data_IF_971693031422
#
_entry.id   IF_971693031422
#
_cell.length_a   1.000
_cell.length_b   1.000
_cell.length_c   1.000
_cell.angle_alpha   90.00
_cell.angle_beta   90.00
_cell.angle_gamma   90.00
#
_symmetry.space_group_name_H-M   'P 1'
#
loop_
_entity.id
_entity.type
_entity.pdbx_description
1 polymer ?
#
# COMPACT_ATOMS: atom_id res chain seq x y z
N UNK A 1 1.97 -0.89 41.58
CA UNK A 1 2.42 -2.32 40.20
C UNK A 1 2.92 -1.89 39.17
N UNK A 2 4.01 -2.12 39.16
CA UNK A 2 4.81 -1.21 37.91
C UNK A 2 4.58 -2.85 36.55
N UNK A 3 3.78 -2.75 36.31
CA UNK A 3 3.77 -3.84 34.92
C UNK A 3 4.87 -3.76 34.05
N UNK A 4 5.11 -4.61 33.65
CA UNK A 4 6.28 -4.77 33.32
C UNK A 4 6.35 -4.12 31.42
N UNK A 5 7.52 -3.31 31.10
CA UNK A 5 7.20 -2.58 30.05
C UNK A 5 6.49 -3.50 28.40
N UNK A 6 6.98 -4.35 28.08
CA UNK A 6 6.40 -5.61 27.43
C UNK A 6 4.79 -6.39 27.81
N UNK A 7 4.44 -5.80 29.13
CA UNK A 7 2.78 -6.66 29.38
C UNK A 7 1.81 -5.31 29.33
N UNK A 8 2.52 -3.89 29.05
CA UNK A 8 1.51 -2.65 28.47
C UNK A 8 1.92 -2.81 27.08
N UNK A 9 2.58 -2.74 26.51
CA UNK A 9 2.73 -2.90 25.39
C UNK A 9 2.13 -4.16 24.74
N UNK A 10 2.00 -5.42 25.17
CA UNK A 10 1.11 -6.55 24.82
C UNK A 10 -0.61 -5.77 25.41
N UNK A 11 -1.14 -5.30 25.78
CA UNK A 11 -1.96 -5.19 26.08
C UNK A 11 -2.65 -3.85 25.27
N UNK A 12 -1.80 -3.20 25.01
CA UNK A 12 -2.30 -2.00 23.96
C UNK A 12 -1.81 -2.60 22.65
N UNK A 13 -0.97 -3.85 22.03
CA UNK A 13 -1.65 -4.63 21.25
C UNK A 13 -2.55 -5.36 20.64
N UNK A 14 -3.53 -6.18 22.14
CA UNK A 14 -4.48 -6.54 22.05
C UNK A 14 -5.83 -5.73 21.37
N UNK A 15 -5.48 -3.85 22.20
CA UNK A 15 -6.60 -3.11 21.68
C UNK A 15 -6.19 -2.62 20.14
N UNK A 16 -5.39 -2.50 19.74
CA UNK A 16 -4.85 -2.26 18.23
C UNK A 16 -5.27 -3.25 17.50
N UNK A 17 -5.44 -4.42 17.87
CA UNK A 17 -5.47 -6.30 17.08
C UNK A 17 -7.46 -5.50 16.60
N UNK A 18 -8.24 -4.71 17.73
CA UNK A 18 -9.56 -4.66 17.72
C UNK A 18 -9.59 -3.38 16.54
N UNK A 19 -9.16 -2.68 16.47
CA UNK A 19 -8.84 -1.20 15.74
C UNK A 19 -8.25 -1.47 14.62
N UNK A 20 -7.12 -2.49 14.12
CA UNK A 20 -6.82 -2.71 13.07
C UNK A 20 -7.21 -3.82 12.31
N UNK A 21 -7.00 -3.83 10.93
CA UNK A 21 -6.81 -5.46 10.36
C UNK A 21 -6.03 -6.17 10.48
N UNK A 22 -5.86 -7.04 10.53
CA UNK A 22 -5.10 -8.51 10.88
C UNK A 22 -3.76 -8.12 10.09
N UNK A 23 -3.78 -7.82 8.48
CA UNK A 23 -2.91 -7.67 7.54
C UNK A 23 -1.83 -6.17 8.15
N UNK A 24 -2.44 -5.11 8.51
CA UNK A 24 -1.73 -4.65 8.87
C UNK A 24 -1.37 -3.80 10.30
N UNK A 25 -2.00 -5.36 11.53
CA UNK A 25 -1.65 -4.95 12.50
C UNK A 25 -0.05 -6.32 12.23
N UNK A 26 -0.29 -7.29 11.87
CA UNK A 26 0.68 -7.97 11.68
C UNK A 26 1.84 -7.70 10.94
N UNK A 27 2.05 -6.44 9.90
CA UNK A 27 2.99 -5.53 9.35
C UNK A 27 3.24 -4.50 10.38
N UNK A 28 3.00 -3.84 10.77
CA UNK A 28 2.82 -2.83 11.38
C UNK A 28 3.13 -2.48 12.88
N UNK A 29 2.35 -3.47 13.73
CA UNK A 29 2.66 -3.07 14.91
C UNK A 29 3.47 -4.38 15.49
N UNK A 30 3.31 -5.71 14.84
CA UNK A 30 3.74 -6.99 15.71
C UNK A 30 5.36 -6.92 15.51
N UNK A 31 5.66 -5.90 14.83
CA UNK A 31 6.84 -5.90 14.49
C UNK A 31 7.84 -4.78 16.09
N UNK A 32 6.97 -4.08 16.16
CA UNK A 32 7.30 -3.34 17.24
C UNK A 32 7.54 -3.81 18.35
N UNK A 33 8.85 -3.28 19.01
CA UNK A 33 9.02 -4.30 20.46
C UNK A 33 9.17 -2.49 21.30
N UNK A 34 8.39 -2.99 22.76
CA UNK A 34 8.80 -2.35 23.94
C UNK A 34 9.80 -1.78 24.29
N UNK A 35 10.92 -0.78 24.50
CA UNK A 35 12.36 -1.03 24.71
C UNK A 35 12.25 -0.64 26.38
N UNK A 36 11.22 0.53 26.89
CA UNK A 36 11.22 1.17 28.17
C UNK A 36 10.15 1.99 28.23
N UNK A 37 9.55 1.69 29.74
CA UNK A 37 8.43 3.08 30.01
C UNK A 37 8.84 3.56 30.86
N UNK A 38 9.49 4.79 30.64
CA UNK A 38 9.79 5.99 31.62
C UNK A 38 8.38 6.68 32.17
N UNK A 39 8.31 7.63 32.97
CA UNK A 39 7.00 7.74 34.24
C UNK A 39 6.40 9.30 32.80
N UNK A 40 6.63 9.54 31.97
CA UNK A 40 5.83 10.33 31.16
C UNK A 40 6.01 9.83 30.15
N UNK A 41 6.61 8.84 29.33
CA UNK A 41 7.21 8.23 27.84
C UNK A 41 7.20 6.73 27.84
N UNK A 42 6.77 6.30 26.66
CA UNK A 42 6.77 5.05 26.15
C UNK A 42 8.01 4.70 25.21
N UNK A 43 9.19 4.34 25.45
CA UNK A 43 9.49 4.36 23.82
C UNK A 43 9.60 2.72 23.63
N UNK A 44 9.32 3.04 21.97
CA UNK A 44 9.23 1.80 21.08
C UNK A 44 10.31 1.81 20.17
N UNK A 45 10.75 0.41 20.25
CA UNK A 45 12.09 0.38 18.99
C UNK A 45 11.68 -0.67 17.69
N UNK A 46 11.90 0.42 16.62
CA UNK A 46 11.15 0.02 15.19
C UNK A 46 12.51 -0.26 14.40
N UNK A 47 12.30 -0.42 13.34
CA UNK A 47 13.76 -1.14 12.49
C UNK A 47 14.55 -0.35 11.82
N UNK A 48 13.90 0.84 11.63
CA UNK A 48 14.54 2.22 10.65
C UNK A 48 14.19 3.27 10.79
N UNK A 49 14.41 4.55 10.78
CA UNK A 49 14.07 5.80 10.62
C UNK A 49 12.51 6.19 9.89
N UNK A 50 12.76 5.00 8.52
CA UNK A 50 11.63 5.56 7.84
C UNK A 50 10.18 4.74 8.29
N UNK A 51 10.80 3.89 9.23
CA UNK A 51 8.69 3.05 9.70
C UNK A 51 8.71 3.38 10.84
N UNK A 52 9.67 4.27 11.28
CA UNK A 52 9.74 4.96 12.63
C UNK A 52 8.43 6.36 12.17
N UNK A 53 9.91 7.23 10.84
CA UNK A 53 8.36 8.29 10.36
C UNK A 53 6.97 7.73 9.89
N UNK A 54 7.01 6.39 9.65
CA UNK A 54 5.67 5.79 8.70
C UNK A 54 4.68 5.79 9.85
N UNK A 55 5.27 4.94 10.98
CA UNK A 55 4.46 4.43 12.11
C UNK A 55 3.83 5.60 12.91
N UNK A 56 4.87 6.97 13.05
CA UNK A 56 4.21 8.18 13.88
C UNK A 56 3.20 8.76 13.05
N UNK A 57 3.36 8.95 11.70
CA UNK A 57 2.54 9.83 10.61
C UNK A 57 1.24 9.14 10.60
N UNK A 58 0.89 7.77 10.76
CA UNK A 58 0.05 7.10 10.39
C UNK A 58 -1.04 6.26 11.71
N UNK A 59 -0.14 5.84 12.67
CA UNK A 59 -0.23 4.93 13.84
C UNK A 59 -0.40 5.72 15.42
N UNK A 60 0.51 6.59 15.16
CA UNK A 60 0.64 7.36 16.54
C UNK A 60 -0.44 7.44 17.52
N UNK A 61 -1.62 8.33 16.73
CA UNK A 61 -2.93 8.80 17.60
C UNK A 61 -3.51 7.54 17.96
N UNK A 62 -3.47 6.23 17.56
CA UNK A 62 -4.61 4.98 17.46
C UNK A 62 -3.62 4.43 18.79
N UNK A 63 -1.87 4.62 18.40
CA UNK A 63 -1.15 3.75 19.62
C UNK A 63 -1.21 4.78 20.82
N UNK A 64 -0.90 5.62 20.71
CA UNK A 64 -1.38 6.74 22.03
C UNK A 64 -2.53 6.18 22.63
N UNK A 65 -3.64 6.23 21.84
CA UNK A 65 -4.98 5.94 22.73
C UNK A 65 -5.08 4.38 22.92
N UNK A 66 -3.84 4.06 22.55
CA UNK A 66 -4.54 2.53 22.95
C UNK A 66 -3.37 2.63 24.41
N UNK A 67 -2.58 2.81 24.36
CA UNK A 67 -1.35 3.00 25.55
C UNK A 67 -1.96 3.99 26.35
N UNK A 68 -2.59 4.70 26.23
CA UNK A 68 -3.56 5.06 27.11
C UNK A 68 -4.31 5.07 27.61
N UNK A 69 -5.57 4.14 27.37
CA UNK A 69 -6.32 3.33 27.94
C UNK A 69 -5.76 1.99 28.28
N UNK A 70 -4.63 1.66 28.14
CA UNK A 70 -4.14 0.44 29.25
C UNK A 70 -3.66 1.27 30.38
N UNK A 71 -2.91 2.41 30.63
CA UNK A 71 -2.14 2.81 31.83
C UNK A 71 -3.16 3.81 32.18
N UNK A 72 -4.40 4.01 31.68
CA UNK A 72 -5.47 4.62 32.70
C UNK A 72 -4.87 6.53 32.72
N UNK A 73 -3.72 6.76 31.75
CA UNK A 73 -3.03 7.94 31.66
C UNK A 73 -2.19 8.41 30.87
N UNK A 74 -2.50 9.62 30.54
CA UNK A 74 -1.89 9.70 28.82
C UNK A 74 -0.10 9.78 28.55
N UNK A 75 0.45 9.25 27.94
CA UNK A 75 1.88 8.65 27.72
C UNK A 75 2.04 9.39 26.46
N UNK A 76 3.38 10.26 26.67
CA UNK A 76 3.82 10.68 25.13
C UNK A 76 4.91 8.86 24.52
N UNK A 77 4.37 8.49 23.06
CA UNK A 77 4.79 7.42 22.66
C UNK A 77 6.28 7.74 21.79
N UNK A 78 7.31 7.51 22.11
CA UNK A 78 8.72 7.65 21.46
C UNK A 78 8.77 6.74 20.63
N UNK A 79 9.68 6.80 19.22
CA UNK A 79 10.25 5.78 18.99
C UNK A 79 11.39 5.78 18.88
N UNK A 80 12.34 4.70 18.59
CA UNK A 80 13.71 4.77 18.21
C UNK A 80 14.23 3.53 17.88
N UNK A 81 14.91 3.98 16.72
CA UNK A 81 15.84 2.67 15.74
C UNK A 81 16.13 1.87 16.10
N UNK A 82 16.21 0.82 15.88
CA UNK A 82 17.18 -0.44 16.88
C UNK A 82 16.88 -1.40 15.35
N UNK A 83 17.98 -1.57 14.60
CA UNK A 83 18.41 -2.83 14.28
C UNK A 83 18.39 -3.68 14.16
N UNK A 84 18.43 -4.07 15.54
CA UNK A 84 18.59 -5.61 15.59
C UNK A 84 16.96 -5.81 16.22
N UNK A 85 15.95 -5.02 16.07
CA UNK A 85 14.61 -5.75 16.12
C UNK A 85 13.96 -6.49 15.12
N UNK A 86 13.73 -7.61 15.26
CA UNK A 86 13.44 -8.87 14.29
C UNK A 86 12.24 -8.13 13.20
N UNK A 87 12.59 -8.09 12.05
CA UNK A 87 11.65 -7.67 10.95
C UNK A 87 10.53 -8.85 11.19
N UNK A 88 9.20 -8.98 10.67
CA UNK A 88 8.31 -9.44 10.63
C UNK A 88 8.46 -10.04 9.31
N UNK A 89 9.38 -11.62 9.54
CA UNK A 89 9.76 -13.06 8.46
C UNK A 89 8.00 -13.02 8.08
N UNK A 90 7.72 -13.23 7.01
CA UNK A 90 6.38 -14.05 6.60
C UNK A 90 6.03 -15.00 7.21
N UNK A 91 4.87 -15.02 7.70
CA UNK A 91 4.12 -15.81 7.95
C UNK A 91 3.54 -16.21 7.26
N UNK A 92 3.92 -17.89 6.56
CA UNK A 92 3.60 -18.63 5.72
C UNK A 92 2.16 -18.83 5.71
N UNK A 93 1.18 -18.07 5.00
CA UNK A 93 -0.30 -18.01 5.10
C UNK A 93 -0.89 -19.02 5.13
N UNK A 94 -0.96 -19.51 6.31
CA UNK A 94 -1.84 -21.23 6.24
C UNK A 94 -3.14 -21.08 5.53
N UNK A 95 -3.49 -22.48 4.55
CA UNK A 95 -4.34 -22.18 3.58
C UNK A 95 -5.99 -21.84 4.61
N UNK A 96 -6.60 -21.15 3.70
CA UNK A 96 -7.93 -20.68 4.23
C UNK A 96 -8.51 -21.87 3.38
N UNK A 97 -9.74 -22.53 4.26
CA UNK A 97 -10.52 -23.42 3.64
C UNK A 97 -11.39 -22.84 2.45
N UNK A 98 -11.42 -24.25 1.46
CA UNK A 98 -12.05 -23.91 0.27
C UNK A 98 -13.80 -23.14 0.30
N UNK A 99 -13.71 -22.40 -0.77
CA UNK A 99 -14.78 -22.36 -1.70
C UNK A 99 -14.64 -22.30 -2.62
N UNK A 100 -14.62 -23.49 -3.60
CA UNK A 100 -14.73 -23.74 -5.10
C UNK A 100 -15.69 -23.44 -5.92
N UNK A 101 -15.99 -23.42 -6.82
CA UNK A 101 -15.78 -23.74 -7.81
C UNK A 101 -14.12 -23.72 -8.78
N UNK A 102 -13.41 -25.04 -9.40
CA UNK A 102 -12.55 -25.57 -10.19
C UNK A 102 -12.45 -24.09 -11.63
N UNK A 103 -11.22 -23.99 -11.72
CA UNK A 103 -10.53 -24.94 -12.30
C UNK A 103 -8.49 -24.70 -12.29
N UNK A 104 -8.23 -25.73 -12.73
CA UNK A 104 -6.71 -26.11 -12.24
C UNK A 104 -6.22 -25.59 -13.18
N UNK A 105 -4.61 -24.98 -12.58
CA UNK A 105 -3.52 -24.46 -13.07
C UNK A 105 -2.78 -24.90 -13.75
N UNK A 106 -3.00 -25.04 -15.43
CA UNK A 106 -1.52 -25.81 -15.81
C UNK A 106 -0.47 -24.34 -16.21
N UNK A 107 0.65 -24.93 -16.61
CA UNK A 107 1.67 -23.70 -16.47
C UNK A 107 1.86 -22.90 -17.55
N UNK A 108 2.31 -22.01 -17.15
CA UNK A 108 2.62 -20.49 -17.68
C UNK A 108 2.11 -20.02 -19.23
N UNK A 109 1.24 -19.30 -18.95
CA UNK A 109 0.86 -18.30 -19.64
C UNK A 109 0.98 -16.89 -18.90
N UNK A 110 1.37 -15.55 -19.33
CA UNK A 110 1.51 -14.19 -18.70
C UNK A 110 0.20 -13.93 -17.20
N UNK A 111 0.66 -13.64 -16.34
CA UNK A 111 -0.20 -13.49 -15.32
C UNK A 111 -0.75 -12.09 -15.84
N UNK A 112 -2.03 -12.57 -16.00
CA UNK A 112 -2.91 -11.13 -16.28
C UNK A 112 -2.81 -10.30 -15.08
N UNK A 113 -2.98 -8.88 -15.61
CA UNK A 113 -3.15 -7.49 -14.25
C UNK A 113 -4.60 -8.27 -13.82
N UNK A 114 -4.46 -7.77 -12.16
CA UNK A 114 -5.52 -8.04 -11.28
C UNK A 114 -6.91 -7.08 -11.62
N UNK A 115 -6.93 -7.02 -12.96
CA UNK A 115 -8.13 -5.69 -13.72
C UNK A 115 -9.24 -6.39 -13.75
N UNK A 116 -10.81 -5.89 -12.96
CA UNK A 116 -11.91 -6.19 -13.08
C UNK A 116 -12.34 -6.45 -14.33
N UNK A 117 -13.13 -7.45 -15.30
CA UNK A 117 -13.63 -7.81 -16.13
C UNK A 117 -14.75 -6.95 -16.42
N UNK A 118 -15.22 -6.21 -15.78
CA UNK A 118 -16.71 -5.24 -15.87
C UNK A 118 -16.17 -3.83 -16.18
N UNK A 119 -14.72 -3.41 -15.67
CA UNK A 119 -14.20 -1.82 -15.87
C UNK A 119 -13.61 -2.22 -17.05
N UNK A 120 -14.20 -1.76 -18.34
CA UNK A 120 -14.16 -1.64 -19.33
C UNK A 120 -14.49 -0.87 -20.43
N UNK A 121 -14.27 0.18 -21.67
CA UNK A 121 -14.61 0.93 -22.25
C UNK A 121 -16.00 0.63 -22.70
N UNK A 122 -16.32 -0.25 -23.00
CA UNK A 122 -17.74 -1.19 -23.29
C UNK A 122 -19.05 -0.85 -22.00
N UNK A 123 -18.50 -0.92 -20.87
CA UNK A 123 -19.43 -0.77 -19.78
C UNK A 123 -19.42 0.55 -19.23
N UNK A 124 -18.72 1.12 -19.52
CA UNK A 124 -18.29 2.75 -19.42
C UNK A 124 -19.83 3.38 -19.83
N UNK A 125 -20.57 4.18 -19.29
CA UNK A 125 -21.79 5.09 -19.57
C UNK A 125 -20.57 6.80 -19.76
N UNK A 126 -20.89 7.22 -21.05
CA UNK A 126 -20.50 8.59 -21.36
C UNK A 126 -21.76 9.62 -21.27
N UNK A 127 -21.52 10.47 -20.42
CA UNK A 127 -22.27 11.69 -20.65
C UNK A 127 -21.66 12.92 -20.32
N UNK A 128 -22.10 14.29 -20.29
CA UNK A 128 -21.74 15.86 -20.35
C UNK A 128 -20.13 15.49 -19.51
N UNK A 129 -20.41 15.17 -18.40
CA UNK A 129 -19.45 15.67 -17.24
C UNK A 129 -18.63 14.55 -17.29
N UNK A 130 -18.56 13.60 -18.01
CA UNK A 130 -17.19 12.34 -18.12
C UNK A 130 -16.94 12.30 -19.16
N UNK A 131 -17.45 12.86 -20.41
CA UNK A 131 -17.17 12.56 -21.83
C UNK A 131 -15.30 12.95 -21.63
N UNK A 132 -15.12 14.03 -21.32
CA UNK A 132 -13.56 14.63 -21.66
C UNK A 132 -12.71 13.47 -21.09
N UNK A 133 -13.04 12.51 -19.90
CA UNK A 133 -11.73 11.55 -19.05
C UNK A 133 -11.81 10.78 -19.94
N UNK A 134 -13.28 10.32 -19.89
CA UNK A 134 -13.49 9.35 -21.55
C UNK A 134 -12.44 9.13 -22.26
N UNK A 135 -12.60 10.38 -22.96
CA UNK A 135 -12.40 10.63 -24.52
C UNK A 135 -10.62 10.51 -24.76
N UNK A 136 -10.06 11.37 -23.28
CA UNK A 136 -8.53 11.41 -22.97
C UNK A 136 -7.78 10.07 -22.46
N UNK A 137 -8.57 9.15 -21.62
CA UNK A 137 -8.15 7.58 -21.33
C UNK A 137 -8.21 6.53 -22.36
N UNK A 138 -9.63 7.00 -23.27
CA UNK A 138 -9.28 6.56 -24.76
C UNK A 138 -8.15 6.79 -25.87
N UNK A 139 -7.68 8.23 -25.86
CA UNK A 139 -6.03 8.34 -26.45
C UNK A 139 -5.17 7.89 -25.63
N UNK A 140 -4.96 7.70 -24.79
CA UNK A 140 -3.63 6.62 -23.78
C UNK A 140 -3.95 5.56 -24.18
N UNK A 141 -4.93 4.93 -23.84
CA UNK A 141 -4.96 3.55 -24.66
C UNK A 141 -4.94 3.39 -26.34
N UNK A 142 -5.39 4.11 -26.77
CA UNK A 142 -4.70 3.63 -28.40
C UNK A 142 -3.34 4.41 -28.75
N UNK A 143 -2.46 4.96 -28.07
CA UNK A 143 -1.42 5.37 -28.32
C UNK A 143 -0.54 5.49 -26.77
N UNK A 144 -0.33 4.70 -26.05
CA UNK A 144 0.57 4.69 -24.77
C UNK A 144 1.73 5.25 -24.78
N UNK A 145 1.84 6.26 -23.91
CA UNK A 145 3.09 7.21 -23.95
C UNK A 145 3.08 8.22 -24.97
N UNK A 146 2.09 8.38 -25.59
CA UNK A 146 2.51 9.81 -26.91
C UNK A 146 1.26 10.54 -26.95
N UNK A 147 0.19 9.78 -26.48
CA UNK A 147 -0.91 10.90 -26.58
C UNK A 147 -0.70 11.89 -25.46
N UNK A 148 -0.69 11.16 -24.22
CA UNK A 148 0.15 11.82 -22.67
C UNK A 148 1.03 11.06 -21.67
N UNK A 149 1.64 11.57 -21.20
CA UNK A 149 2.48 10.86 -19.76
C UNK A 149 2.96 11.72 -19.37
N UNK A 150 2.45 11.91 -17.60
CA UNK A 150 1.23 10.53 -17.35
C UNK A 150 -0.15 11.51 -17.48
N UNK A 151 -0.91 10.24 -17.80
CA UNK A 151 -2.39 10.96 -17.40
C UNK A 151 -2.89 10.80 -15.95
N UNK A 152 -3.65 11.95 -15.54
CA UNK A 152 -3.91 12.55 -13.99
C UNK A 152 -5.56 12.46 -14.65
N UNK A 153 -5.99 11.50 -13.92
CA UNK A 153 -7.95 11.62 -13.38
C UNK A 153 -8.14 11.78 -12.07
N UNK A 154 -8.90 12.51 -11.68
CA UNK A 154 -9.38 13.06 -10.25
C UNK A 154 -10.98 13.46 -10.43
N UNK A 155 -11.41 13.26 -9.37
CA UNK A 155 -12.78 13.88 -8.92
C UNK A 155 -13.65 13.46 -7.61
N UNK A 156 -14.73 13.01 -7.42
CA UNK A 156 -15.39 12.73 -6.22
C UNK A 156 -15.56 11.06 -6.18
N UNK A 157 -15.87 10.41 -4.51
CA UNK A 157 -16.09 9.07 -4.97
C UNK A 157 -17.42 8.81 -6.20
N UNK A 158 -17.00 7.76 -6.34
CA UNK A 158 -18.17 7.00 -7.11
C UNK A 158 -17.97 7.77 -8.78
N UNK A 159 -17.32 8.53 -9.10
CA UNK A 159 -17.43 9.40 -10.95
C UNK A 159 -16.73 8.27 -11.78
N UNK A 160 -16.27 7.16 -11.35
CA UNK A 160 -15.41 6.09 -12.53
C UNK A 160 -13.92 6.10 -12.88
N UNK A 161 -13.31 6.44 -11.81
CA UNK A 161 -11.78 7.06 -11.91
C UNK A 161 -11.40 5.33 -12.63
N UNK A 162 -11.26 4.97 -11.14
CA UNK A 162 -11.05 3.35 -11.37
C UNK A 162 -11.69 2.71 -12.43
N UNK A 163 -12.62 2.50 -12.70
CA UNK A 163 -12.91 2.18 -14.42
C UNK A 163 -12.55 2.67 -15.35
N UNK A 164 -12.55 4.01 -15.61
CA UNK A 164 -11.74 4.45 -16.78
C UNK A 164 -9.97 3.99 -16.97
N UNK A 165 -9.19 3.77 -15.73
CA UNK A 165 -8.24 3.50 -15.60
C UNK A 165 -7.92 1.95 -15.77
N UNK A 166 -9.05 1.34 -15.66
CA UNK A 166 -9.12 -0.07 -15.45
C UNK A 166 -8.82 -0.77 -17.22
N UNK A 167 -10.21 0.00 -17.45
CA UNK A 167 -10.44 0.46 -18.95
C UNK A 167 -9.14 0.35 -19.82
N UNK A 168 -8.57 1.37 -19.40
CA UNK A 168 -6.96 1.33 -20.51
C UNK A 168 -5.76 0.31 -20.12
N UNK A 169 -6.27 -0.21 -19.10
CA UNK A 169 -5.31 -1.56 -18.95
C UNK A 169 -5.76 -2.60 -19.69
N UNK A 170 -7.11 -3.13 -20.02
CA UNK A 170 -7.50 -4.25 -20.77
C UNK A 170 -7.79 -3.61 -22.07
N UNK A 171 -7.84 -2.51 -22.62
CA UNK A 171 -7.59 -2.24 -24.07
C UNK A 171 -6.07 -2.18 -24.45
N UNK A 172 -5.32 -1.94 -23.14
CA UNK A 172 -3.91 -1.90 -23.87
C UNK A 172 -2.97 -3.70 -23.73
N UNK A 173 -3.92 -4.41 -23.31
CA UNK A 173 -3.39 -5.46 -22.57
C UNK A 173 -4.17 -7.04 -24.32
N UNK A 174 -5.17 -6.59 -24.89
CA UNK A 174 -5.66 -7.23 -26.03
C UNK A 174 -4.97 -6.90 -27.07
N UNK A 175 -4.31 -6.18 -26.90
CA UNK A 175 -3.51 -5.58 -29.11
C UNK A 175 -2.25 -5.52 -29.19
N UNK A 176 -1.24 -6.24 -27.74
CA UNK A 176 0.15 -6.40 -27.83
C UNK A 176 0.51 -7.16 -26.96
N UNK A 177 2.28 -7.35 -26.78
CA UNK A 177 2.84 -7.77 -25.88
C UNK A 177 3.58 -6.93 -24.67
N UNK A 178 2.51 -6.23 -24.63
CA UNK A 178 2.46 -4.82 -23.78
C UNK A 178 2.42 -5.03 -21.96
N UNK A 179 3.52 -5.31 -21.16
CA UNK A 179 3.29 -5.41 -19.64
C UNK A 179 2.96 -4.52 -19.02
N UNK A 180 1.33 -4.49 -19.05
CA UNK A 180 0.35 -3.75 -18.21
C UNK A 180 0.42 -4.41 -16.72
N UNK A 181 0.53 -2.92 -15.98
CA UNK A 181 0.54 -3.21 -14.60
C UNK A 181 -0.65 -2.37 -13.80
N UNK A 182 -1.14 -2.51 -12.65
CA UNK A 182 -2.47 -2.23 -12.00
C UNK A 182 -1.61 -2.55 -10.77
N UNK A 183 -1.77 -1.48 -9.43
CA UNK A 183 -1.80 -1.12 -8.39
C UNK A 183 -2.10 -0.04 -7.80
N UNK A 184 -2.96 -0.21 -6.60
CA UNK A 184 -2.97 0.67 -5.43
C UNK A 184 -1.99 1.32 -5.31
N UNK A 185 -1.79 2.78 -5.32
CA UNK A 185 -0.91 3.78 -4.21
C UNK A 185 -0.52 2.70 -2.85
N UNK A 186 -1.27 2.26 -1.84
CA UNK A 186 -0.96 1.97 -0.89
C UNK A 186 -0.43 0.26 -1.00
N UNK A 187 -0.62 -0.29 -1.90
CA UNK A 187 -0.47 -1.32 -2.21
C UNK A 187 1.35 -1.04 -2.61
N UNK A 188 1.87 -0.42 -3.42
CA UNK A 188 2.92 0.10 -4.26
C UNK A 188 4.01 0.63 -2.94
N UNK A 189 3.23 1.17 -2.36
CA UNK A 189 4.13 1.90 -0.95
C UNK A 189 4.29 0.49 -0.10
N UNK A 190 3.35 0.10 0.52
CA UNK A 190 3.54 -1.24 0.97
C UNK A 190 4.88 -2.44 0.49
N UNK A 191 4.84 -2.37 -0.88
CA UNK A 191 5.71 -3.37 -1.64
C UNK A 191 7.21 -2.51 -1.25
N UNK A 192 7.51 -1.29 -1.63
CA UNK A 192 8.45 -0.83 -1.32
C UNK A 192 9.12 -0.13 -0.33
N UNK A 193 8.50 -0.46 0.27
CA UNK A 193 8.63 -0.31 2.28
C UNK A 193 8.88 -1.90 2.93
N UNK A 194 8.67 -2.89 2.49
CA UNK A 194 9.12 -4.16 2.29
C UNK A 194 10.80 -4.69 1.48
N UNK A 195 10.79 -3.95 0.36
CA UNK A 195 11.92 -3.72 -0.40
C UNK A 195 13.26 -2.83 0.76
N UNK A 196 12.57 -1.85 1.07
CA UNK A 196 13.76 -1.21 1.81
C UNK A 196 13.88 -2.04 2.88
N UNK A 197 13.09 -2.97 3.71
CA UNK A 197 13.34 -3.69 4.97
C UNK A 197 14.75 -5.32 4.72
N UNK A 198 14.16 -5.98 3.17
CA UNK A 198 14.94 -6.67 2.57
C UNK A 198 16.08 -6.14 1.79
N UNK A 199 16.31 -4.65 1.79
CA UNK A 199 17.63 -4.58 1.05
C UNK A 199 17.50 -4.93 -0.31
N UNK A 200 15.96 -4.81 -0.99
CA UNK A 200 15.92 -5.72 -1.83
C UNK A 200 15.43 -4.38 -3.16
N UNK A 201 15.65 -3.31 -2.75
CA UNK A 201 14.98 -2.39 -3.53
C UNK A 201 15.17 -2.16 -5.28
N UNK A 202 16.48 -2.90 -4.94
CA UNK A 202 17.37 -3.31 -6.66
C UNK A 202 15.76 -3.64 -7.26
N UNK A 203 15.46 -5.07 -7.19
CA UNK A 203 14.07 -6.21 -7.10
C UNK A 203 12.88 -5.33 -7.37
N UNK A 204 12.76 -4.50 -6.50
CA UNK A 204 11.40 -3.58 -6.34
C UNK A 204 11.49 -2.36 -7.77
N UNK A 205 12.63 -1.73 -7.73
CA UNK A 205 12.83 -0.66 -9.04
C UNK A 205 12.96 -1.68 -10.28
N UNK A 206 13.01 -2.81 -10.54
CA UNK A 206 13.00 -3.32 -11.77
C UNK A 206 11.58 -3.94 -12.12
N UNK A 207 11.21 -4.40 -10.64
CA UNK A 207 9.85 -4.76 -11.15
C UNK A 207 8.74 -3.51 -12.07
N UNK A 208 8.55 -2.49 -11.36
CA UNK A 208 8.23 -1.37 -12.34
C UNK A 208 8.31 -1.15 -13.26
N UNK A 209 9.79 -0.40 -12.85
CA UNK A 209 10.50 -0.03 -15.04
C UNK A 209 10.38 -1.43 -15.70
N UNK A 210 10.45 -2.64 -15.69
CA UNK A 210 9.63 -3.19 -16.69
C UNK A 210 8.39 -3.10 -17.58
N UNK A 211 7.73 -2.50 -16.97
CA UNK A 211 5.68 -1.76 -16.98
C UNK A 211 6.12 -1.02 -18.52
N UNK A 212 5.56 -1.17 -19.41
CA UNK A 212 5.19 -0.22 -20.47
C UNK A 212 4.04 0.68 -19.87
N UNK A 213 3.22 0.08 -19.66
CA UNK A 213 1.91 0.71 -18.78
C UNK A 213 1.55 0.74 -17.35
N UNK A 214 2.18 1.71 -16.53
CA UNK A 214 1.81 1.81 -14.71
C UNK A 214 0.61 2.48 -14.74
N UNK A 215 -0.42 1.57 -14.17
CA UNK A 215 -1.75 2.21 -13.31
C UNK A 215 -1.64 2.46 -12.01
N UNK A 216 -1.95 3.59 -11.37
CA UNK A 216 -1.82 3.19 -9.96
C UNK A 216 -2.79 4.34 -9.52
N UNK A 217 -3.44 3.24 -8.65
CA UNK A 217 -4.95 3.96 -8.11
C UNK A 217 -4.81 4.62 -6.82
N UNK A 218 -5.70 4.95 -6.54
CA UNK A 218 -5.90 5.90 -4.94
C UNK A 218 -4.69 6.95 -4.55
N UNK A 219 -4.59 7.66 -5.40
CA UNK A 219 -3.14 8.24 -5.24
C UNK A 219 -3.32 9.15 -4.00
N UNK A 220 -4.34 9.89 -3.49
CA UNK A 220 -4.99 10.69 -2.31
C UNK A 220 -4.07 9.39 -1.06
N UNK A 221 -3.82 8.80 -0.87
CA UNK A 221 -2.93 8.04 -0.23
C UNK A 221 -1.58 8.22 0.35
N UNK A 222 -1.39 9.30 -1.16
CA UNK A 222 0.07 10.02 -0.62
C UNK A 222 -0.17 11.14 -0.17
N UNK A 223 -0.87 11.69 0.27
CA UNK A 223 -1.28 13.17 0.51
C UNK A 223 -0.75 13.31 2.04
N UNK A 224 0.29 14.46 2.05
CA UNK A 224 0.73 14.40 3.46
C UNK A 224 1.87 13.64 3.79
N UNK A 225 2.66 12.72 2.63
CA UNK A 225 3.40 11.78 2.88
C UNK A 225 4.56 12.28 2.12
N UNK A 226 5.25 13.06 2.49
CA UNK A 226 6.21 14.39 1.46
C UNK A 226 7.63 13.02 1.28
N UNK A 227 8.24 12.00 2.41
CA UNK A 227 9.18 11.46 2.02
C UNK A 227 9.08 10.41 1.06
N UNK A 228 7.37 9.82 1.01
CA UNK A 228 7.39 8.93 0.23
C UNK A 228 6.95 9.30 -1.53
N UNK A 229 5.89 11.27 -1.29
CA UNK A 229 5.90 11.74 -2.42
C UNK A 229 7.41 11.67 -3.38
N UNK A 230 8.51 12.45 -2.16
CA UNK A 230 9.82 12.66 -3.04
C UNK A 230 10.09 11.02 -4.00
N UNK A 231 10.43 10.06 -2.77
CA UNK A 231 10.54 8.83 -3.55
C UNK A 231 10.35 8.06 -4.91
N UNK A 232 8.27 8.22 -4.60
CA UNK A 232 7.44 8.03 -5.71
C UNK A 232 7.93 9.01 -6.98
N UNK A 233 8.42 10.05 -6.90
CA UNK A 233 8.77 11.12 -7.37
C UNK A 233 10.08 10.36 -8.54
N UNK A 234 11.44 10.15 -7.67
CA UNK A 234 12.53 9.19 -8.28
C UNK A 234 11.83 7.90 -8.68
N UNK A 235 10.93 7.19 -8.58
CA UNK A 235 10.57 6.15 -9.33
C UNK A 235 10.21 6.41 -10.48
N UNK A 236 9.24 7.28 -10.54
CA UNK A 236 8.98 7.97 -11.90
C UNK A 236 9.57 8.74 -13.14
N UNK A 237 10.47 9.37 -12.20
CA UNK A 237 11.29 10.25 -13.25
C UNK A 237 12.56 9.47 -14.00
N UNK A 238 12.18 7.95 -13.63
CA UNK A 238 13.09 6.83 -14.27
C UNK A 238 12.65 6.28 -15.03
N UNK A 239 11.11 6.44 -15.37
CA UNK A 239 10.56 4.91 -16.05
C UNK A 239 10.13 5.89 -17.49
#
# INVERSE_FOLDING_TARGET
MSGSCEQIWSAACEKLKARLTPEVYERWIAVIKSKELGETALILSVSNDFYQSWVEENYLSIIEEAVASVLNRTVTVLFEVNPDVPVARESKVVARPKIRPTQSPSPNKGKRPELNEKYTFKNFIIGPTNNFAHASSLAVAQSPGKAYNPLFIYGGVGVGKTHLMQAIGHHSTGKSELNVRYISCETLMNEYITALQQQSTAKFRRRYRTADILLVDDIHFLANKNSLQEELNHTFNEL
#
